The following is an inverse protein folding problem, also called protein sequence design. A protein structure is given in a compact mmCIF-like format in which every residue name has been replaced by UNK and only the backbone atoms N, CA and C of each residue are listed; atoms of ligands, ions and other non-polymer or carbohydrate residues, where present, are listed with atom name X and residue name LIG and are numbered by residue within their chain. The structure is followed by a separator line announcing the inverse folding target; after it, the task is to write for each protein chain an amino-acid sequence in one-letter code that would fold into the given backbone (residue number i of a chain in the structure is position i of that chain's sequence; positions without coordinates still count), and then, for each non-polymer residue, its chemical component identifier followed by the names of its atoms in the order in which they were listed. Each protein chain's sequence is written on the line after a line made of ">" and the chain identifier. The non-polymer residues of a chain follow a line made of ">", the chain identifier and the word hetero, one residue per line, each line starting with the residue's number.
data_IF_855341547779
#
_entry.id   IF_855341547779
#
_cell.length_a   1.000
_cell.length_b   1.000
_cell.length_c   1.000
_cell.angle_alpha   90.00
_cell.angle_beta   90.00
_cell.angle_gamma   90.00
#
_symmetry.space_group_name_H-M   'P 1'
#
loop_
_entity.id
_entity.type
_entity.pdbx_description
1 polymer ?
#
# COMPACT_ATOMS: atom_id res chain seq x y z
N UNK A 1 12.40 2.66 -8.79
CA UNK A 1 11.25 2.69 -6.97
C UNK A 1 9.95 2.12 -7.36
N UNK A 2 9.47 2.76 -7.82
CA UNK A 2 7.87 1.84 -8.70
C UNK A 2 8.05 0.90 -8.57
N UNK A 3 8.99 0.10 -9.86
CA UNK A 3 9.21 -0.84 -10.12
C UNK A 3 9.31 -2.11 -8.78
N UNK A 4 10.04 -1.27 -7.63
CA UNK A 4 10.01 -2.12 -6.83
C UNK A 4 8.52 -2.29 -5.69
N UNK A 5 8.03 -1.98 -5.89
CA UNK A 5 6.43 -1.14 -5.09
C UNK A 5 5.85 -2.38 -6.38
N UNK A 6 5.62 -2.32 -7.07
CA UNK A 6 4.86 -3.53 -8.53
C UNK A 6 4.97 -4.56 -8.42
N UNK A 7 6.81 -4.99 -7.68
CA UNK A 7 6.87 -6.59 -7.52
C UNK A 7 6.51 -6.90 -6.34
N UNK A 8 6.42 -5.83 -5.65
CA UNK A 8 6.06 -6.57 -3.78
C UNK A 8 5.09 -6.73 -3.84
N UNK A 9 4.18 -6.18 -4.40
CA UNK A 9 2.61 -6.09 -4.47
C UNK A 9 2.10 -7.25 -5.40
N UNK A 10 2.72 -7.52 -6.36
CA UNK A 10 2.61 -9.06 -7.25
C UNK A 10 2.99 -10.15 -6.33
N UNK A 11 4.06 -9.99 -5.41
CA UNK A 11 4.59 -10.76 -4.79
C UNK A 11 3.78 -11.12 -3.92
N UNK A 12 3.37 -10.12 -2.99
CA UNK A 12 2.68 -10.33 -1.77
C UNK A 12 1.36 -10.74 -1.95
N UNK A 13 0.66 -11.02 -3.02
CA UNK A 13 -0.64 -11.26 -3.55
C UNK A 13 -0.75 -12.90 -3.87
N UNK A 14 0.45 -12.90 -4.72
CA UNK A 14 0.96 -14.44 -4.95
C UNK A 14 1.06 -15.51 -3.52
N UNK A 15 1.88 -14.96 -2.22
CA UNK A 15 2.19 -15.59 -1.21
C UNK A 15 0.99 -15.49 -0.15
N UNK A 16 0.06 -14.76 -0.26
CA UNK A 16 -1.42 -14.29 0.63
C UNK A 16 -2.19 -15.31 -0.13
N UNK A 17 -2.75 -15.59 -1.38
CA UNK A 17 -3.23 -16.96 -2.04
C UNK A 17 -2.94 -18.02 -1.37
N UNK A 18 -1.73 -18.52 -1.99
CA UNK A 18 -0.84 -19.72 -1.07
C UNK A 18 -1.07 -20.39 1.16
N UNK A 19 -0.95 -18.85 1.56
CA UNK A 19 -1.17 -18.74 2.88
C UNK A 19 -2.64 -19.00 3.42
N UNK A 20 -4.05 -18.43 2.19
CA UNK A 20 -5.12 -18.94 2.49
C UNK A 20 -5.88 -20.52 2.52
N UNK A 21 -4.76 -20.85 1.63
CA UNK A 21 -4.87 -22.71 1.40
C UNK A 21 -4.17 -23.09 2.77
N UNK A 22 -3.11 -22.73 3.64
CA UNK A 22 -2.52 -23.25 4.13
C UNK A 22 -3.03 -23.58 5.79
N UNK A 23 -3.22 -24.57 6.17
CA UNK A 23 -3.55 -24.95 7.70
C UNK A 23 -3.01 -23.96 9.07
N UNK A 24 -3.63 -23.63 9.74
CA UNK A 24 -3.46 -22.48 10.60
C UNK A 24 -2.39 -23.25 11.71
N UNK A 25 -2.47 -24.72 12.25
CA UNK A 25 -0.83 -24.67 12.78
C UNK A 25 0.63 -24.59 12.23
N UNK A 26 0.42 -25.50 10.77
CA UNK A 26 1.55 -25.36 9.70
C UNK A 26 1.99 -24.08 9.64
N UNK A 27 1.23 -22.34 9.33
CA UNK A 27 1.47 -21.01 9.46
C UNK A 27 2.03 -20.54 10.74
N UNK A 28 1.27 -20.64 12.37
CA UNK A 28 2.31 -20.70 13.44
C UNK A 28 3.06 -21.04 13.63
N UNK A 29 3.56 -22.38 13.08
CA UNK A 29 5.36 -23.22 13.14
C UNK A 29 5.66 -22.35 12.55
N UNK A 30 5.61 -22.21 11.34
CA UNK A 30 6.39 -21.83 9.83
C UNK A 30 7.00 -19.88 10.32
N UNK A 31 5.63 -19.14 11.25
CA UNK A 31 6.25 -17.88 11.80
C UNK A 31 6.75 -17.87 12.67
N UNK A 32 6.59 -18.85 13.73
CA UNK A 32 7.49 -19.39 15.13
C UNK A 32 8.89 -19.82 14.39
N UNK A 33 9.39 -20.58 13.29
CA UNK A 33 11.10 -20.70 13.00
C UNK A 33 11.15 -19.51 11.80
N UNK A 34 10.39 -18.68 12.13
CA UNK A 34 11.11 -17.47 10.95
C UNK A 34 11.32 -18.18 9.65
N UNK A 35 10.93 -19.27 8.86
CA UNK A 35 10.79 -19.52 7.90
C UNK A 35 9.32 -19.64 6.78
N UNK A 36 9.83 -19.45 5.95
CA UNK A 36 8.99 -19.68 4.60
C UNK A 36 7.97 -18.52 4.56
N UNK A 37 6.41 -18.92 3.29
CA UNK A 37 5.94 -17.99 3.03
C UNK A 37 5.82 -16.57 3.82
N UNK A 38 5.77 -16.81 5.36
CA UNK A 38 5.17 -16.16 6.36
C UNK A 38 6.45 -14.94 6.19
N UNK A 39 8.09 -15.06 6.39
CA UNK A 39 8.97 -14.63 6.38
C UNK A 39 9.03 -13.98 4.98
N UNK A 40 8.17 -14.36 3.71
CA UNK A 40 8.58 -13.48 2.24
C UNK A 40 7.45 -12.58 2.34
N UNK A 41 6.05 -12.83 3.09
CA UNK A 41 5.69 -11.69 2.79
C UNK A 41 5.80 -10.51 4.11
N UNK A 42 6.43 -10.64 4.81
CA UNK A 42 7.11 -9.15 5.98
C UNK A 42 8.04 -8.97 5.26
N UNK A 43 8.55 -9.16 4.62
CA UNK A 43 9.70 -8.80 3.73
C UNK A 43 9.00 -7.93 2.48
N UNK A 44 8.12 -8.22 2.34
CA UNK A 44 7.28 -7.14 1.01
C UNK A 44 6.79 -6.35 1.17
N UNK A 45 6.02 -7.04 2.86
CA UNK A 45 5.33 -5.74 3.85
C UNK A 45 6.44 -4.47 4.32
N UNK A 46 7.49 -4.83 4.30
CA UNK A 46 8.85 -4.03 4.57
C UNK A 46 9.00 -3.27 3.50
N UNK A 47 9.24 -3.41 2.52
CA UNK A 47 9.18 -2.76 1.31
C UNK A 47 8.20 -2.28 0.68
N UNK A 48 7.03 -2.43 0.63
CA UNK A 48 5.79 -1.27 0.81
C UNK A 48 5.08 -0.43 1.73
N UNK A 49 5.84 -0.38 2.93
CA UNK A 49 5.72 0.62 4.09
C UNK A 49 7.20 1.34 3.85
N UNK A 50 8.08 0.82 3.23
CA UNK A 50 9.29 2.10 3.42
C UNK A 50 9.18 2.72 2.14
N UNK A 51 8.70 2.32 0.95
CA UNK A 51 8.52 3.40 -0.14
C UNK A 51 7.33 4.29 -0.12
N UNK A 52 6.13 3.45 0.74
CA UNK A 52 5.07 4.27 0.67
C UNK A 52 4.84 5.72 1.87
N UNK A 53 5.28 5.32 2.61
CA UNK A 53 6.03 6.89 3.25
C UNK A 53 6.49 7.39 3.30
N UNK A 54 7.53 7.47 2.15
CA UNK A 54 8.38 8.20 1.61
C UNK A 54 7.39 8.44 0.43
N UNK A 55 6.99 8.20 -0.51
CA UNK A 55 5.88 8.75 -1.57
C UNK A 55 5.08 9.81 -1.01
N UNK A 56 4.17 9.64 0.11
CA UNK A 56 3.35 9.68 0.93
C UNK A 56 4.04 11.63 1.12
N UNK A 57 5.31 11.77 1.87
CA UNK A 57 5.98 12.96 1.98
C UNK A 57 6.26 13.91 0.88
N UNK A 58 7.14 13.09 -0.10
CA UNK A 58 7.41 13.13 -1.52
C UNK A 58 5.44 13.98 -2.18
N UNK A 59 4.81 13.44 -2.01
CA UNK A 59 3.18 13.91 -2.67
C UNK A 59 3.11 14.88 -2.18
N UNK A 60 3.43 14.99 -0.54
CA UNK A 60 2.29 16.27 0.48
C UNK A 60 3.04 17.83 -0.38
N UNK A 61 4.88 17.75 0.19
CA UNK A 61 5.29 19.03 -0.95
C UNK A 61 4.88 19.58 -1.91
N UNK A 62 4.76 18.62 -3.36
CA UNK A 62 4.68 18.85 -4.47
C UNK A 62 2.60 19.37 -4.48
N UNK A 63 2.62 19.05 -3.84
CA UNK A 63 0.68 19.64 -3.66
C UNK A 63 0.79 20.75 -2.96
N UNK A 64 1.74 20.93 -2.02
CA UNK A 64 2.14 22.55 -0.89
C UNK A 64 2.34 23.25 -2.06
N UNK A 65 3.62 22.81 -2.65
CA UNK A 65 4.41 23.98 -3.74
C UNK A 65 3.01 24.46 -4.73
N UNK A 66 2.42 23.27 -5.50
CA UNK A 66 1.28 24.04 -6.25
C UNK A 66 0.09 24.55 -5.74
N UNK A 67 -0.23 24.31 -4.59
CA UNK A 67 -1.05 25.35 -3.86
C UNK A 67 -0.59 26.74 -3.61
N UNK A 68 0.68 27.05 -3.40
CA UNK A 68 0.96 27.91 -3.47
C UNK A 68 1.15 28.87 -4.59
N UNK A 69 1.63 28.16 -5.54
CA UNK A 69 1.27 28.98 -6.98
C UNK A 69 0.11 29.53 -7.61
N UNK A 70 -1.56 28.49 -6.57
CA UNK A 70 -2.55 28.82 -6.75
C UNK A 70 -3.30 27.90 -7.33
N UNK A 71 -2.26 26.79 -8.29
CA UNK A 71 -3.21 25.34 -8.44
C UNK A 71 -3.25 24.43 -7.04
N UNK A 72 -5.03 24.90 -7.49
CA UNK A 72 -5.52 23.84 -5.81
C UNK A 72 -6.37 22.70 -6.64
N UNK A 73 -6.22 22.35 -7.95
CA UNK A 73 -6.76 21.27 -8.59
C UNK A 73 -6.58 19.71 -8.08
N UNK A 74 -7.03 18.83 -7.79
CA UNK A 74 -6.86 17.54 -7.65
C UNK A 74 -6.62 16.75 -8.61
N UNK A 75 -5.34 16.17 -8.66
CA UNK A 75 -5.21 15.52 -10.32
C UNK A 75 -5.06 14.24 -9.83
N UNK A 76 -5.26 13.27 -8.83
CA UNK A 76 -5.45 12.35 -8.56
C UNK A 76 -5.69 11.79 -7.11
N UNK A 77 -6.33 10.63 -6.98
CA UNK A 77 -6.55 10.31 -5.47
C UNK A 77 -5.92 11.02 -4.60
N UNK A 78 -4.76 10.49 -4.62
CA UNK A 78 -3.02 10.79 -3.23
C UNK A 78 -3.45 12.43 -3.35
N UNK A 79 -3.86 13.73 -4.61
CA UNK A 79 -4.05 14.53 -4.21
C UNK A 79 -4.63 15.44 -2.96
N UNK A 80 -6.14 14.52 -3.13
CA UNK A 80 -7.90 14.65 -2.24
C UNK A 80 -6.84 14.43 -1.19
N UNK A 81 -6.19 12.99 -0.70
CA UNK A 81 -5.61 12.29 0.52
C UNK A 81 -4.49 12.97 1.23
N UNK A 82 -3.73 13.49 0.48
CA UNK A 82 -2.46 14.19 1.76
C UNK A 82 -3.18 15.82 1.97
N UNK A 83 -4.47 16.14 1.42
CA UNK A 83 -4.95 17.41 1.80
C UNK A 83 -6.12 17.17 2.80
N UNK A 84 -6.41 15.98 2.60
CA UNK A 84 -7.06 15.95 4.19
C UNK A 84 -6.86 16.02 5.44
N UNK A 85 -7.73 16.26 6.49
CA UNK A 85 -7.97 16.78 7.88
C UNK A 85 -8.49 16.26 8.59
N UNK A 86 -8.54 15.78 9.90
CA UNK A 86 -8.95 15.24 10.79
C UNK A 86 -9.69 16.44 11.26
N UNK A 87 -11.09 15.95 12.49
CA UNK A 87 -11.85 16.40 13.02
C UNK A 87 -11.53 18.12 13.57
N UNK A 88 -10.06 17.90 14.26
CA UNK A 88 -9.71 19.02 14.52
C UNK A 88 -9.42 20.47 13.28
N UNK A 89 -8.68 19.63 12.27
CA UNK A 89 -8.39 20.56 11.14
C UNK A 89 -6.73 20.32 10.57
N UNK A 90 -6.43 19.33 11.26
CA UNK A 90 -5.14 19.17 11.41
C UNK A 90 -4.91 18.29 10.24
N UNK A 91 -3.50 18.21 9.16
CA UNK A 91 -3.66 17.13 8.07
C UNK A 91 -3.14 15.81 8.61
N UNK A 92 -3.64 15.29 8.04
CA UNK A 92 -3.56 13.39 8.34
C UNK A 92 -1.98 13.12 8.03
N UNK A 93 -1.60 11.88 9.25
CA UNK A 93 -0.22 11.33 9.38
C UNK A 93 -0.19 10.47 7.86
N UNK A 94 0.93 10.79 7.53
CA UNK A 94 1.70 10.28 6.42
C UNK A 94 1.46 8.65 6.27
N UNK A 95 1.67 7.77 7.28
CA UNK A 95 1.71 6.37 7.54
C UNK A 95 0.12 5.97 7.48
N UNK A 96 -0.83 6.87 7.97
CA UNK A 96 -2.18 6.47 8.19
C UNK A 96 -2.87 6.45 6.43
N UNK A 97 -2.19 7.83 5.96
CA UNK A 97 -2.48 7.86 4.70
C UNK A 97 -1.88 6.95 4.29
N UNK A 98 -1.11 6.03 3.99
CA UNK A 98 0.02 4.94 3.13
C UNK A 98 -1.24 3.84 3.61
N UNK A 99 -1.41 3.69 4.69
CA UNK A 99 -2.95 2.61 4.90
C UNK A 99 -3.52 2.56 4.44
N UNK A 100 -4.52 3.57 4.05
CA UNK A 100 -5.60 3.87 3.80
C UNK A 100 -5.47 3.68 1.33
N UNK A 101 -4.39 4.04 1.33
CA UNK A 101 -3.74 4.00 -0.18
C UNK A 101 -3.54 2.41 -0.49
N UNK A 102 -2.88 1.95 0.29
CA UNK A 102 -2.99 0.65 0.18
C UNK A 102 -3.47 -0.33 0.48
N UNK A 103 -4.87 -0.41 1.45
CA UNK A 103 -5.83 -0.88 1.38
C UNK A 103 -6.80 -0.67 0.25
N UNK A 104 -6.53 0.26 -0.54
CA UNK A 104 -7.25 0.69 -1.91
C UNK A 104 -6.69 0.15 -3.03
N UNK A 105 -5.62 0.42 -3.06
CA UNK A 105 -4.45 -0.93 -3.93
C UNK A 105 -4.80 -2.14 -4.12
N UNK A 106 -4.71 -2.86 -2.71
CA UNK A 106 -5.32 -3.97 -2.08
C UNK A 106 -6.34 -4.85 -2.57
N UNK A 107 -7.67 -3.77 -2.58
CA UNK A 107 -9.23 -4.20 -3.24
C UNK A 107 -9.36 -4.16 -4.50
N UNK A 108 -8.58 -3.06 -5.25
CA UNK A 108 -8.54 -2.94 -6.48
C UNK A 108 -7.82 -4.02 -7.36
N UNK A 109 -6.60 -4.06 -6.81
CA UNK A 109 -5.81 -5.32 -7.51
C UNK A 109 -6.00 -6.29 -7.54
N UNK A 110 -7.15 -7.00 -6.94
CA UNK A 110 -8.19 -8.50 -6.08
C UNK A 110 -9.49 -7.73 -7.34
N UNK A 111 -9.75 -7.26 -7.65
CA UNK A 111 -11.11 -6.92 -8.28
C UNK A 111 -10.86 -7.10 -9.90
N UNK A 112 -9.78 -5.89 -10.04
CA UNK A 112 -9.40 -6.17 -11.23
C UNK A 112 -8.84 -7.16 -12.29
N UNK A 113 -7.73 -7.63 -11.56
CA UNK A 113 -7.06 -8.71 -11.80
C UNK A 113 -7.70 -10.24 -12.76
N UNK A 114 -9.16 -9.96 -11.07
CA UNK A 114 -9.82 -11.27 -11.67
C UNK A 114 -11.25 -10.80 -12.81
N UNK A 115 -11.21 -9.98 -12.65
CA UNK A 115 -12.06 -9.69 -14.05
C UNK A 115 -11.42 -9.63 -15.50
N UNK A 116 -10.26 -8.92 -15.67
CA UNK A 116 -9.50 -9.54 -16.76
C UNK A 116 -8.91 -10.90 -16.67
N UNK A 117 -8.88 -12.05 -16.73
CA UNK A 117 -8.88 -13.28 -16.51
C UNK A 117 -10.02 -13.82 -17.28
N UNK A 118 -11.25 -12.94 -17.39
CA UNK A 118 -12.22 -13.95 -18.06
C UNK A 118 -12.40 -13.35 -19.28
N UNK A 119 -12.09 -13.92 -20.25
CA UNK A 119 -11.87 -14.36 -21.95
C UNK A 119 -11.06 -15.52 -22.46
#
# INVERSE_FOLDING_TARGET
>A
NISKLLAAYNGSSEIMGELFITPGPILKLQNFLGLGRVRELREQYDILESVGSKLMGERRVVVEERMKNGDNEDYCLLDVLVKAKDADGNPLPDADLWGDINDVMAAGHRTTASNFTVN
#
